data_IF_109586772369
#
_entry.id   IF_109586772369
#
_cell.length_a   1.000
_cell.length_b   1.000
_cell.length_c   1.000
_cell.angle_alpha   90.00
_cell.angle_beta   90.00
_cell.angle_gamma   90.00
#
_symmetry.space_group_name_H-M   'P 1'
#
loop_
_entity.id
_entity.type
_entity.pdbx_description
1 polymer ?
#
# COMPACT_ATOMS: atom_id res chain seq x y z
N UNK A 1 -6.39 1.56 -15.66
CA UNK A 1 -5.73 0.35 -14.44
C UNK A 1 -4.69 0.23 -14.69
N UNK A 2 -3.58 0.36 -15.41
CA UNK A 2 -2.50 -0.23 -16.01
C UNK A 2 -1.49 0.83 -14.58
N UNK A 3 -2.26 2.09 -14.11
CA UNK A 3 -1.41 2.87 -13.37
C UNK A 3 -1.62 2.39 -12.11
N UNK A 4 -2.91 1.62 -11.48
CA UNK A 4 -2.52 1.11 -10.48
C UNK A 4 -2.05 0.01 -9.96
N UNK A 5 -1.92 -0.94 -10.93
CA UNK A 5 -1.02 -1.97 -11.04
C UNK A 5 0.30 -1.79 -10.25
N UNK A 6 0.66 -0.54 -11.56
CA UNK A 6 2.24 -0.14 -10.81
C UNK A 6 2.22 0.78 -9.51
N UNK A 7 0.95 1.27 -8.70
CA UNK A 7 0.68 1.59 -7.23
C UNK A 7 0.95 0.87 -6.43
N UNK A 8 0.37 -0.61 -6.57
CA UNK A 8 0.54 -1.77 -6.32
C UNK A 8 2.00 -2.81 -5.96
N UNK A 9 2.65 -2.75 -7.01
CA UNK A 9 4.12 -2.93 -7.32
C UNK A 9 4.76 -2.60 -6.58
N UNK A 10 5.05 -1.43 -6.98
CA UNK A 10 6.30 -0.22 -6.48
C UNK A 10 5.91 -0.12 -5.10
N UNK A 11 4.65 -0.25 -4.41
CA UNK A 11 4.20 0.09 -3.11
C UNK A 11 4.82 -1.35 -2.15
N UNK A 12 4.75 -2.56 -2.40
CA UNK A 12 4.82 -4.03 -2.36
C UNK A 12 6.93 -3.79 -2.47
N UNK A 13 7.14 -3.22 -3.27
CA UNK A 13 8.72 -3.50 -4.10
C UNK A 13 9.83 -2.59 -2.51
N UNK A 14 9.03 -1.81 -2.32
CA UNK A 14 9.31 -0.88 -0.84
C UNK A 14 9.69 -1.38 0.48
N UNK A 15 8.43 -2.46 0.49
CA UNK A 15 8.79 -3.16 1.61
C UNK A 15 8.92 -4.76 1.27
N UNK A 16 9.64 -4.69 0.18
CA UNK A 16 10.62 -5.87 -0.32
C UNK A 16 9.48 -6.94 -0.11
N UNK A 17 7.78 -6.65 -0.52
CA UNK A 17 7.19 -7.92 -0.65
C UNK A 17 6.69 -8.08 -1.48
N UNK A 18 6.05 -9.10 -2.24
CA UNK A 18 4.93 -9.53 -3.37
C UNK A 18 6.04 -10.38 -4.33
N UNK A 19 5.55 -9.62 -5.71
CA UNK A 19 6.32 -10.66 -7.04
C UNK A 19 6.77 -9.84 -7.49
N UNK A 20 7.92 -9.92 -8.93
CA UNK A 20 8.21 -9.24 -9.72
C UNK A 20 6.96 -8.98 -10.83
N UNK A 21 7.38 -7.71 -11.99
CA UNK A 21 6.16 -7.06 -12.51
C UNK A 21 5.18 -7.94 -13.55
N UNK A 22 5.73 -8.71 -14.04
CA UNK A 22 4.49 -9.67 -14.73
C UNK A 22 3.82 -10.33 -14.04
N UNK A 23 4.09 -11.12 -13.22
CA UNK A 23 3.31 -11.78 -11.95
C UNK A 23 2.46 -10.74 -11.45
N UNK A 24 3.13 -9.90 -10.74
CA UNK A 24 1.98 -9.06 -9.64
C UNK A 24 1.25 -7.78 -11.42
N UNK A 25 1.41 -7.46 -12.08
CA UNK A 25 0.56 -7.35 -13.30
C UNK A 25 -0.53 -8.41 -13.59
N UNK A 26 -0.27 -9.49 -13.52
CA UNK A 26 -0.88 -10.57 -13.69
C UNK A 26 -2.42 -10.64 -12.71
N UNK A 27 -1.46 -10.77 -11.24
CA UNK A 27 -2.41 -10.96 -10.17
C UNK A 27 -3.62 -10.23 -10.49
N UNK A 28 -3.42 -8.84 -9.78
CA UNK A 28 -3.27 -7.67 -10.13
C UNK A 28 -5.05 -7.80 -11.35
N UNK A 29 -4.57 -8.23 -12.26
CA UNK A 29 -5.84 -8.16 -13.48
C UNK A 29 -6.88 -9.24 -13.08
N UNK A 30 -6.15 -10.40 -12.69
CA UNK A 30 -7.67 -11.44 -12.37
C UNK A 30 -7.86 -11.12 -11.14
N UNK A 31 -7.42 -10.58 -10.03
CA UNK A 31 -8.18 -9.61 -8.83
C UNK A 31 -9.38 -8.72 -8.76
N UNK A 32 -9.00 -7.56 -9.99
CA UNK A 32 -10.14 -6.71 -10.00
C UNK A 32 -11.03 -7.55 -11.08
N UNK A 33 -10.94 -8.54 -11.99
CA UNK A 33 -12.16 -8.66 -12.92
C UNK A 33 -12.53 -9.86 -12.56
N UNK A 34 -11.82 -10.62 -11.92
CA UNK A 34 -12.47 -12.40 -11.57
C UNK A 34 -12.55 -12.73 -10.35
N UNK A 35 -13.38 -12.38 -9.77
CA UNK A 35 -13.45 -12.17 -7.94
C UNK A 35 -13.56 -13.64 -7.63
N UNK A 36 -13.86 -14.39 -8.16
CA UNK A 36 -14.12 -16.00 -7.94
C UNK A 36 -12.90 -17.06 -8.59
N UNK A 37 -12.20 -16.26 -9.65
CA UNK A 37 -11.19 -17.15 -10.26
C UNK A 37 -9.37 -17.27 -9.55
N UNK A 38 -9.30 -16.77 -8.53
CA UNK A 38 -7.51 -16.92 -8.05
C UNK A 38 -7.66 -18.20 -7.04
N UNK A 39 -7.18 -19.41 -7.45
CA UNK A 39 -7.22 -20.78 -6.44
C UNK A 39 -6.28 -19.62 -4.99
N UNK A 40 -7.01 -20.28 -4.41
CA UNK A 40 -6.59 -20.30 -2.93
C UNK A 40 -5.01 -21.24 -3.03
N UNK A 41 -3.95 -20.82 -2.83
CA UNK A 41 -3.04 -21.76 -2.94
C UNK A 41 -2.39 -21.79 -1.56
N UNK A 42 -1.64 -23.02 -1.36
CA UNK A 42 -1.11 -23.46 0.25
C UNK A 42 0.09 -24.55 -0.26
N UNK A 43 1.33 -24.25 0.12
CA UNK A 43 2.35 -24.92 -0.44
C UNK A 43 2.59 -26.39 -0.52
N UNK A 44 1.42 -27.07 0.84
CA UNK A 44 1.42 -28.61 0.43
C UNK A 44 0.43 -29.26 -0.42
N UNK A 45 0.07 -28.10 -1.08
CA UNK A 45 -1.27 -28.76 -1.88
C UNK A 45 -0.41 -29.28 -2.93
N UNK A 46 -1.19 -30.32 -3.00
CA UNK A 46 -0.71 -31.86 -4.18
C UNK A 46 -1.11 -31.40 -5.70
N UNK A 47 -1.92 -30.61 -5.74
CA UNK A 47 -1.94 -29.68 -7.65
C UNK A 47 -1.19 -28.36 -7.31
N UNK A 48 -0.67 -27.73 -6.44
CA UNK A 48 0.22 -26.54 -6.32
C UNK A 48 0.81 -26.28 -7.72
N UNK A 49 1.29 -26.48 -8.33
CA UNK A 49 1.88 -26.85 -9.84
C UNK A 49 0.66 -26.44 -10.93
N UNK A 50 -0.12 -27.23 -10.50
CA UNK A 50 -1.05 -26.85 -11.54
C UNK A 50 -1.81 -25.24 -11.37
N UNK A 51 -2.28 -25.14 -10.05
CA UNK A 51 -2.79 -24.52 -10.09
C UNK A 51 -2.40 -22.96 -9.72
N UNK A 52 -0.88 -23.15 -9.88
CA UNK A 52 0.26 -21.77 -10.73
C UNK A 52 0.52 -22.09 -12.07
N UNK A 53 0.19 -22.68 -12.49
CA UNK A 53 1.27 -23.13 -13.86
C UNK A 53 0.78 -21.70 -14.77
N UNK A 54 -0.31 -20.86 -14.69
CA UNK A 54 -0.53 -19.58 -15.67
C UNK A 54 0.63 -18.26 -14.75
N UNK A 55 1.13 -18.67 -13.36
CA UNK A 55 1.40 -17.72 -13.18
C UNK A 55 3.04 -17.86 -13.20
N UNK A 56 3.63 -18.79 -13.84
CA UNK A 56 4.68 -19.38 -14.26
C UNK A 56 5.25 -19.45 -15.66
N UNK A 57 3.94 -19.43 -16.30
CA UNK A 57 3.62 -18.79 -17.76
C UNK A 57 4.06 -17.22 -17.94
N UNK A 58 3.52 -16.64 -17.10
CA UNK A 58 3.89 -14.76 -17.18
C UNK A 58 5.16 -14.57 -16.55
N UNK A 59 5.87 -15.39 -15.77
CA UNK A 59 6.60 -14.75 -14.83
C UNK A 59 8.07 -16.26 -14.65
N UNK A 60 8.55 -16.68 -15.25
CA UNK A 60 9.01 -17.98 -15.65
C UNK A 60 10.13 -17.70 -14.08
N UNK A 61 10.91 -16.56 -13.95
CA UNK A 61 11.99 -16.48 -12.83
C UNK A 61 11.25 -17.18 -11.57
N UNK A 62 10.21 -17.24 -11.04
CA UNK A 62 9.43 -18.11 -9.74
C UNK A 62 9.72 -18.96 -9.94
N UNK A 63 10.41 -20.46 -11.48
CA UNK A 63 10.45 -21.60 -11.20
C UNK A 63 11.65 -22.24 -10.39
N UNK A 64 12.65 -21.25 -9.98
CA UNK A 64 13.67 -21.16 -9.30
C UNK A 64 13.55 -20.86 -7.86
N UNK A 65 12.28 -20.42 -7.34
CA UNK A 65 11.60 -19.83 -6.56
C UNK A 65 11.43 -20.92 -4.99
N UNK A 66 11.29 -20.77 -4.10
CA UNK A 66 10.36 -21.49 -3.01
C UNK A 66 9.03 -21.47 -3.48
N UNK A 67 8.43 -23.11 -2.88
CA UNK A 67 6.87 -22.66 -2.79
C UNK A 67 6.51 -21.97 -2.17
N UNK A 68 6.94 -21.64 -0.99
CA UNK A 68 7.16 -20.41 0.41
C UNK A 68 6.73 -19.05 -0.11
N UNK A 69 7.98 -18.58 -0.73
CA UNK A 69 8.19 -17.32 -1.60
C UNK A 69 6.93 -16.94 -2.53
N UNK A 70 6.57 -18.08 -3.28
CA UNK A 70 5.53 -17.89 -4.23
C UNK A 70 4.53 -17.50 -3.46
N UNK A 71 3.66 -18.14 -2.66
CA UNK A 71 3.02 -18.97 -1.79
C UNK A 71 2.63 -17.16 -1.15
N UNK A 72 3.38 -17.01 -0.86
CA UNK A 72 3.44 -15.60 -0.13
C UNK A 72 3.63 -14.20 -0.86
N UNK A 73 4.18 -14.11 -1.30
CA UNK A 73 4.15 -13.19 -2.40
C UNK A 73 2.86 -13.00 -3.14
N UNK A 74 2.07 -14.65 -3.70
CA UNK A 74 0.79 -14.09 -4.35
C UNK A 74 0.47 -13.26 -3.48
N UNK A 75 -0.17 -14.11 -2.30
CA UNK A 75 -1.22 -12.97 -0.95
C UNK A 75 -0.78 -11.92 -1.14
N UNK A 76 0.58 -11.05 -0.68
CA UNK A 76 0.71 -9.68 -0.21
C UNK A 76 0.73 -8.78 -1.67
N UNK A 77 0.67 -9.85 -2.89
CA UNK A 77 -0.46 -9.32 -4.08
C UNK A 77 -1.81 -8.73 -4.28
N UNK A 78 -2.06 -9.81 -4.05
CA UNK A 78 -3.91 -10.02 -4.16
C UNK A 78 -4.33 -9.72 -2.93
N UNK A 79 -3.92 -9.55 -1.82
CA UNK A 79 -4.66 -8.97 -0.66
C UNK A 79 -4.22 -7.31 -0.43
N UNK A 80 -3.39 -6.43 -0.98
CA UNK A 80 -2.68 -5.78 -1.64
C UNK A 80 -3.66 -4.94 -2.37
N UNK A 81 -4.18 -5.30 -3.91
CA UNK A 81 -4.99 -4.79 -4.36
C UNK A 81 -6.37 -5.03 -3.85
N UNK A 82 -6.89 -6.06 -3.40
CA UNK A 82 -8.21 -6.22 -2.73
C UNK A 82 -8.43 -4.92 -1.16
N UNK A 83 -7.07 -4.87 -0.19
CA UNK A 83 -6.90 -3.53 0.54
C UNK A 83 -7.20 -2.13 -0.34
N UNK A 84 -6.66 -1.95 -0.83
CA UNK A 84 -6.76 -0.66 -2.15
C UNK A 84 -8.33 -0.51 -3.00
N UNK A 85 -8.96 -1.84 -3.46
CA UNK A 85 -10.39 -1.51 -3.84
C UNK A 85 -11.23 -1.60 -3.01
N UNK A 86 -11.06 -1.58 -1.78
CA UNK A 86 -11.94 -1.82 -0.30
C UNK A 86 -12.00 -0.21 -0.16
N UNK A 87 -10.46 0.27 0.14
CA UNK A 87 -10.48 2.11 0.07
C UNK A 87 -11.33 2.82 -0.84
N UNK A 88 -11.08 2.48 -2.00
CA UNK A 88 -11.64 3.22 -3.21
C UNK A 88 -12.76 3.07 -2.63
N UNK A 89 -13.54 1.81 -2.91
CA UNK A 89 -14.87 1.54 -2.63
C UNK A 89 -15.59 2.83 -1.88
N UNK A 90 -15.08 2.38 -0.78
CA UNK A 90 -15.99 2.69 0.45
C UNK A 90 -15.71 4.53 0.41
N UNK A 91 -14.21 5.08 0.80
CA UNK A 91 -14.34 6.14 0.20
C UNK A 91 -14.02 6.99 -0.91
N UNK A 92 -14.15 6.61 -1.92
CA UNK A 92 -13.86 7.35 -3.05
C UNK A 92 -15.43 7.04 -3.61
N UNK A 93 -15.74 5.91 -3.92
CA UNK A 93 -17.14 5.60 -4.37
C UNK A 93 -18.42 6.05 -3.71
N UNK A 94 -18.53 4.99 -1.93
CA UNK A 94 -19.70 5.75 -1.41
C UNK A 94 -19.24 6.91 -0.41
N UNK A 95 -18.51 7.46 -0.96
CA UNK A 95 -18.12 9.29 -0.26
C UNK A 95 -17.84 8.90 1.14
N UNK A 96 -18.00 7.32 2.14
CA UNK A 96 -17.60 7.47 3.17
C UNK A 96 -16.50 8.00 4.01
N UNK A 97 -16.68 8.66 4.73
CA UNK A 97 -15.33 9.41 5.82
C UNK A 97 -14.36 8.11 6.41
N UNK A 98 -13.13 8.44 5.93
CA UNK A 98 -11.63 7.58 6.47
C UNK A 98 -11.41 7.25 7.75
N UNK A 99 -12.43 7.07 8.44
CA UNK A 99 -12.81 6.09 10.07
C UNK A 99 -11.38 5.45 10.46
N UNK A 100 -11.11 5.31 11.78
CA UNK A 100 -10.33 4.14 12.29
C UNK A 100 -10.95 2.71 11.59
N UNK A 101 -12.39 2.52 11.81
CA UNK A 101 -12.57 0.90 11.45
C UNK A 101 -12.35 1.04 9.68
N UNK A 102 -12.66 1.82 9.01
CA UNK A 102 -12.15 1.78 7.63
C UNK A 102 -10.81 1.40 7.30
N UNK A 103 -10.07 2.35 7.98
CA UNK A 103 -8.60 2.02 8.03
C UNK A 103 -8.07 0.30 8.46
N UNK A 104 -8.75 -0.24 9.77
CA UNK A 104 -8.28 -1.50 10.67
C UNK A 104 -9.42 -2.31 9.46
N UNK A 105 -10.13 -2.19 8.89
CA UNK A 105 -10.65 -3.06 7.82
C UNK A 105 -9.76 -3.72 6.97
N UNK A 106 -9.28 -2.34 5.88
CA UNK A 106 -8.54 -2.86 4.92
C UNK A 106 -7.28 -3.07 5.31
N UNK A 107 -6.66 -2.87 6.58
CA UNK A 107 -5.24 -3.59 6.85
C UNK A 107 -5.24 -5.32 6.81
N UNK A 108 -6.98 -5.63 7.63
CA UNK A 108 -7.13 -6.48 8.02
C UNK A 108 -6.84 -7.76 6.37
N UNK A 109 -7.57 -6.59 5.83
CA UNK A 109 -7.75 -7.35 4.66
C UNK A 109 -6.40 -7.58 3.94
N UNK A 110 -5.64 -6.43 3.69
CA UNK A 110 -4.20 -6.37 3.75
C UNK A 110 -3.27 -7.18 3.88
N UNK A 111 -3.50 -7.89 5.19
CA UNK A 111 -2.92 -8.85 6.02
C UNK A 111 -3.05 -10.29 5.89
N UNK A 112 -4.46 -10.21 5.24
CA UNK A 112 -4.53 -11.85 5.16
C UNK A 112 -3.79 -12.86 4.99
N UNK A 113 -3.58 -13.92 5.41
CA UNK A 113 -2.91 -14.60 5.24
C UNK A 113 -1.20 -14.77 5.15
N UNK A 114 -0.50 -13.45 5.28
CA UNK A 114 0.66 -13.02 5.77
C UNK A 114 1.15 -13.21 7.26
N UNK A 115 1.71 -14.01 7.56
CA UNK A 115 2.29 -14.05 8.89
C UNK A 115 3.29 -12.90 9.06
N UNK A 116 4.04 -12.76 10.07
CA UNK A 116 4.81 -11.36 10.26
C UNK A 116 6.00 -12.98 10.85
N UNK A 117 7.38 -12.73 9.99
CA UNK A 117 8.40 -13.78 10.22
C UNK A 117 9.33 -12.73 10.78
N UNK A 118 10.23 -13.12 11.86
CA UNK A 118 11.56 -12.52 11.67
C UNK A 118 12.63 -13.36 11.41
N UNK A 119 13.44 -12.70 10.14
CA UNK A 119 14.53 -13.56 9.25
C UNK A 119 15.40 -14.32 10.33
N UNK A 120 15.82 -13.21 11.98
CA UNK A 120 16.56 -14.15 12.51
C UNK A 120 16.14 -14.93 13.65
N UNK A 121 14.70 -15.40 13.40
CA UNK A 121 14.09 -16.65 14.78
C UNK A 121 14.70 -15.60 15.47
N UNK A 122 14.75 -14.63 16.43
CA UNK A 122 15.12 -14.09 17.24
C UNK A 122 13.52 -13.92 18.56
N UNK A 123 12.59 -13.80 17.45
CA UNK A 123 11.01 -13.90 17.98
C UNK A 123 10.09 -14.63 17.28
N UNK A 124 8.69 -15.50 17.88
CA UNK A 124 8.30 -16.32 17.29
C UNK A 124 7.36 -15.77 15.84
N UNK A 125 6.91 -16.75 15.30
CA UNK A 125 6.16 -16.36 14.14
C UNK A 125 4.83 -15.23 14.97
N UNK A 126 4.23 -14.13 14.03
CA UNK A 126 3.15 -13.50 14.44
C UNK A 126 2.09 -14.00 13.63
N UNK A 127 1.15 -15.22 13.72
CA UNK A 127 0.19 -15.34 12.68
C UNK A 127 -0.47 -14.33 12.14
N UNK A 128 -1.52 -13.87 11.03
CA UNK A 128 -2.12 -12.40 10.89
C UNK A 128 -2.96 -12.54 11.57
N UNK A 129 -3.93 -13.24 12.31
CA UNK A 129 -5.33 -13.22 12.89
C UNK A 129 -4.67 -12.19 14.21
N UNK A 130 -3.54 -12.39 14.74
CA UNK A 130 -3.36 -12.24 15.61
C UNK A 130 -2.72 -10.52 15.98
N UNK A 131 -2.88 -10.20 14.48
CA UNK A 131 -2.12 -8.25 14.30
C UNK A 131 -3.01 -7.80 13.09
N UNK A 132 -3.54 -8.57 11.90
CA UNK A 132 -4.47 -8.05 11.20
C UNK A 132 -5.29 -7.05 11.35
N UNK A 133 -5.63 -6.16 10.91
CA UNK A 133 -7.01 -5.39 11.99
C UNK A 133 -6.77 -4.33 12.96
N UNK A 134 -5.82 -4.72 13.70
CA UNK A 134 -5.59 -4.53 15.09
C UNK A 134 -4.71 -3.83 15.41
N UNK A 135 -4.68 -2.47 15.84
CA UNK A 135 -3.40 -1.36 16.27
C UNK A 135 -2.56 -2.27 17.56
N UNK A 136 -1.33 -1.86 17.31
CA UNK A 136 -0.77 -3.01 17.89
C UNK A 136 -0.47 -2.63 19.44
N UNK A 137 -0.42 -3.58 20.51
CA UNK A 137 -0.10 -3.60 21.61
C UNK A 137 1.46 -3.61 21.91
N UNK A 138 2.64 -3.60 21.06
CA UNK A 138 3.83 -3.85 21.30
C UNK A 138 4.63 -2.54 20.86
N UNK A 139 5.80 -1.97 21.17
CA UNK A 139 6.88 -0.85 20.66
C UNK A 139 7.30 -1.79 19.52
N UNK A 140 7.43 -0.69 18.67
CA UNK A 140 8.06 -1.21 17.06
C UNK A 140 8.71 0.18 16.98
N UNK A 141 9.94 -0.15 15.62
CA UNK A 141 10.93 0.90 15.08
C UNK A 141 11.37 0.81 14.07
N UNK A 142 12.05 2.22 13.84
CA UNK A 142 12.66 1.81 12.20
C UNK A 142 14.57 2.37 12.86
N UNK A 143 15.18 1.37 12.75
CA UNK A 143 16.32 1.83 12.82
C UNK A 143 16.33 2.21 14.34
N UNK A 144 17.01 3.33 14.95
CA UNK A 144 17.54 4.02 15.85
C UNK A 144 16.10 4.46 16.53
N UNK A 145 14.93 4.46 15.85
CA UNK A 145 14.16 5.68 15.89
C UNK A 145 12.66 4.64 16.60
N UNK A 146 12.25 5.04 17.53
CA UNK A 146 10.91 4.56 17.96
C UNK A 146 9.81 4.97 17.40
N UNK A 147 8.83 4.18 17.12
CA UNK A 147 7.01 5.13 16.71
C UNK A 147 6.94 5.63 18.14
N UNK A 148 5.45 6.12 17.65
CA UNK A 148 4.24 6.46 18.82
C UNK A 148 4.47 5.03 19.89
N UNK A 149 4.34 5.40 21.04
CA UNK A 149 3.84 4.22 22.01
C UNK A 149 2.50 3.74 22.45
N UNK A 150 2.75 2.60 22.01
CA UNK A 150 1.12 1.48 21.78
C UNK A 150 0.22 2.24 22.59
N UNK A 151 0.24 2.76 23.95
CA UNK A 151 -0.65 3.50 24.57
C UNK A 151 -1.34 4.60 24.39
N UNK A 152 -0.73 5.17 23.23
CA UNK A 152 -0.98 6.38 22.61
C UNK A 152 -1.42 6.52 20.96
N UNK A 153 -1.23 5.25 20.38
CA UNK A 153 -1.84 4.91 19.18
C UNK A 153 -3.54 5.25 18.96
N UNK A 154 -4.40 4.32 19.70
CA UNK A 154 -5.90 4.72 19.65
C UNK A 154 -5.77 6.51 19.44
N UNK A 155 -5.30 6.98 20.83
CA UNK A 155 -5.69 8.68 20.41
C UNK A 155 -5.18 9.43 19.69
N UNK A 156 -4.26 9.21 19.26
CA UNK A 156 -3.22 9.45 17.71
C UNK A 156 -4.07 9.15 16.31
N UNK A 157 -4.91 8.23 16.12
CA UNK A 157 -5.31 7.75 15.45
C UNK A 157 -6.89 8.40 15.25
N UNK A 158 -7.70 8.64 15.89
CA UNK A 158 -8.80 8.96 16.14
C UNK A 158 -8.59 10.40 15.58
N UNK A 159 -7.86 11.50 16.26
CA UNK A 159 -6.68 12.25 16.14
C UNK A 159 -6.77 13.08 14.50
N UNK A 160 -6.06 11.67 13.93
CA UNK A 160 -5.52 11.97 12.52
C UNK A 160 -7.04 11.85 11.52
N UNK A 161 -7.82 10.55 12.04
CA UNK A 161 -9.27 10.69 11.17
C UNK A 161 -9.73 12.15 11.56
N UNK A 162 -10.13 12.35 12.64
CA UNK A 162 -11.22 13.72 12.53
C UNK A 162 -10.43 15.03 12.19
N UNK A 163 -9.00 14.92 11.87
CA UNK A 163 -8.55 16.29 11.49
C UNK A 163 -8.88 16.02 10.07
N UNK A 164 -8.33 14.79 9.67
CA UNK A 164 -8.79 14.81 8.10
C UNK A 164 -10.53 15.02 7.67
N UNK A 165 -11.30 14.87 8.44
CA UNK A 165 -12.66 14.84 8.17
C UNK A 165 -12.90 16.32 8.30
N UNK A 166 -12.24 17.25 9.28
CA UNK A 166 -12.51 18.85 9.42
C UNK A 166 -12.15 19.28 8.72
N UNK A 167 -10.71 18.75 7.94
CA UNK A 167 -9.96 19.56 6.76
C UNK A 167 -11.04 19.37 5.75
N UNK A 168 -11.35 18.56 5.14
CA UNK A 168 -12.66 18.33 4.24
C UNK A 168 -13.56 19.10 3.98
N UNK A 169 -14.32 19.07 5.14
CA UNK A 169 -15.77 19.17 5.29
C UNK A 169 -15.31 21.11 5.56
N UNK A 170 -14.21 21.62 6.38
CA UNK A 170 -13.89 23.02 6.44
C UNK A 170 -13.47 24.13 5.57
N UNK A 171 -13.20 23.08 4.20
CA UNK A 171 -12.28 24.36 3.03
C UNK A 171 -13.11 24.36 2.23
N UNK A 172 -13.32 25.36 1.59
CA UNK A 172 -13.99 26.21 0.39
C UNK A 172 -12.81 25.30 -0.73
N UNK A 173 -11.81 25.56 -0.60
CA UNK A 173 -10.72 25.05 -1.40
C UNK A 173 -9.57 24.27 -0.71
N UNK A 174 -9.73 23.07 -1.07
CA UNK A 174 -8.81 21.82 -0.38
C UNK A 174 -7.25 21.92 -1.92
N UNK A 175 -6.02 21.92 -1.78
CA UNK A 175 -4.69 21.13 -2.04
C UNK A 175 -4.49 19.55 -1.77
N UNK A 176 -5.10 19.23 -2.84
CA UNK A 176 -5.29 17.87 -2.53
C UNK A 176 -4.14 16.69 -2.32
N UNK A 177 -2.72 17.44 -3.05
CA UNK A 177 -1.13 16.53 -2.95
C UNK A 177 -1.17 17.15 -1.23
N UNK A 178 -1.06 18.33 -0.63
CA UNK A 178 -0.67 18.78 0.28
C UNK A 178 -1.81 17.62 1.46
N UNK A 179 -2.78 17.65 1.17
CA UNK A 179 -3.98 16.99 2.33
C UNK A 179 -3.02 15.47 2.27
N UNK A 180 -3.20 15.00 0.51
CA UNK A 180 -2.71 13.47 0.95
C UNK A 180 -1.74 13.26 1.79
N UNK A 181 -0.41 13.83 1.48
CA UNK A 181 0.99 14.10 1.77
C UNK A 181 1.04 14.48 3.65
N UNK A 182 0.40 15.32 3.68
CA UNK A 182 0.15 15.10 5.24
C UNK A 182 -0.24 13.86 5.86
N UNK A 183 -1.51 14.00 5.47
CA UNK A 183 -2.37 12.90 6.24
C UNK A 183 -1.50 11.36 5.95
N UNK A 184 -1.03 10.96 4.90
CA UNK A 184 -0.32 9.77 4.80
C UNK A 184 1.14 9.82 5.48
N UNK A 185 1.93 10.51 5.47
CA UNK A 185 2.57 11.06 6.54
C UNK A 185 2.22 10.86 8.16
N UNK A 186 1.18 11.31 8.12
CA UNK A 186 0.98 11.53 9.65
C UNK A 186 0.78 10.06 10.40
N UNK A 187 0.13 9.24 9.34
CA UNK A 187 -0.58 7.57 9.28
C UNK A 187 1.09 7.08 9.36
N UNK A 188 2.32 6.95 8.92
CA UNK A 188 3.15 6.03 9.24
C UNK A 188 4.02 6.71 10.07
N UNK A 189 4.13 7.91 10.89
CA UNK A 189 4.70 8.62 12.13
C UNK A 189 3.83 7.79 13.22
N UNK A 190 2.68 7.81 13.45
CA UNK A 190 1.66 7.20 14.22
C UNK A 190 2.03 5.52 14.50
N UNK A 191 2.29 5.06 12.97
CA UNK A 191 2.56 3.83 12.87
C UNK A 191 1.82 2.74 13.66
N UNK A 192 0.48 2.71 13.39
CA UNK A 192 -0.39 1.78 14.52
C UNK A 192 -0.31 0.46 14.30
N UNK A 193 0.17 -0.62 13.44
CA UNK A 193 -0.07 -1.53 13.43
C UNK A 193 1.28 -2.28 13.67
N UNK A 194 1.28 -3.41 13.78
CA UNK A 194 2.61 -4.40 14.51
C UNK A 194 3.53 -4.10 12.36
N UNK A 195 2.84 -4.35 11.42
CA UNK A 195 3.46 -4.79 9.98
C UNK A 195 2.40 -4.17 9.05
N UNK A 196 2.51 -3.74 7.62
CA UNK A 196 1.71 -3.19 6.44
C UNK A 196 1.74 -1.99 7.10
N UNK A 197 1.95 -1.28 7.07
CA UNK A 197 2.23 0.32 7.74
C UNK A 197 2.05 1.25 6.69
N UNK A 198 3.65 0.66 5.86
CA UNK A 198 4.09 1.02 4.47
C UNK A 198 3.23 1.18 3.17
N UNK A 199 2.34 0.02 2.94
CA UNK A 199 1.56 -0.44 2.40
C UNK A 199 0.39 0.30 2.54
N UNK A 200 -0.26 0.65 3.86
CA UNK A 200 -1.58 1.56 3.88
C UNK A 200 -1.24 3.07 3.81
N UNK A 201 -0.26 2.73 4.73
CA UNK A 201 0.42 4.57 4.17
C UNK A 201 0.05 5.35 2.49
N UNK A 202 0.60 4.47 1.73
CA UNK A 202 0.53 4.58 0.25
C UNK A 202 -0.95 3.92 -0.68
N UNK A 203 -1.88 3.50 0.06
CA UNK A 203 -3.13 3.19 0.10
C UNK A 203 -3.89 4.25 0.40
N UNK A 204 -3.89 4.99 1.54
CA UNK A 204 -4.21 6.30 2.10
C UNK A 204 -3.72 7.64 1.16
N UNK A 205 -2.44 7.89 1.12
CA UNK A 205 -2.50 8.74 0.16
C UNK A 205 -2.61 8.95 -1.63
N UNK A 206 -3.34 7.05 -1.83
CA UNK A 206 -3.43 7.29 -3.48
C UNK A 206 -5.22 7.76 -3.09
N UNK A 207 -5.50 7.31 -1.90
CA UNK A 207 -7.41 7.33 -2.00
C UNK A 207 -8.13 8.86 -1.51
N UNK A 208 -6.84 9.54 -1.01
CA UNK A 208 -7.20 11.14 -1.48
C UNK A 208 -6.93 11.99 -2.56
N UNK A 209 -5.64 10.92 -3.35
CA UNK A 209 -5.67 11.96 -4.77
C UNK A 209 -6.57 11.66 -5.15
N UNK A 210 -6.76 10.42 -5.20
CA UNK A 210 -7.92 9.52 -6.14
C UNK A 210 -9.39 10.90 -6.07
N UNK A 211 -9.83 10.67 -4.71
CA UNK A 211 -11.06 10.97 -4.56
C UNK A 211 -11.24 12.82 -5.22
N UNK A 212 -9.90 13.46 -4.66
CA UNK A 212 -10.16 15.25 -5.44
C UNK A 212 -9.48 15.46 -6.81
N UNK A 213 -8.80 14.32 -7.14
CA UNK A 213 -7.64 14.55 -8.44
C UNK A 213 -8.19 13.90 -9.64
N UNK A 214 -8.73 12.46 -9.17
CA UNK A 214 -9.15 11.39 -10.32
C UNK A 214 -7.55 10.27 -10.31
N UNK A 215 -6.72 10.83 -9.72
CA UNK A 215 -4.98 10.49 -10.49
C UNK A 215 -4.22 9.39 -9.26
N UNK A 216 -4.16 8.14 -9.52
CA UNK A 216 -2.79 7.10 -8.61
C UNK A 216 -1.31 7.89 -9.02
N UNK A 217 -0.83 7.78 -8.36
CA UNK A 217 0.54 7.96 -8.24
C UNK A 217 1.20 6.59 -7.75
N UNK A 218 2.30 5.81 -8.82
CA UNK A 218 2.91 4.73 -8.50
C UNK A 218 4.63 4.97 -7.50
N UNK A 219 4.98 4.35 -6.88
CA UNK A 219 5.75 5.37 -5.94
C UNK A 219 6.57 4.14 -5.70
N UNK A 220 7.92 3.41 -6.32
CA UNK A 220 8.79 2.47 -6.07
C UNK A 220 9.12 2.04 -7.27
N UNK A 221 8.69 2.07 -8.25
CA UNK A 221 8.84 1.40 -9.67
C UNK A 221 10.70 1.57 -9.91
N UNK A 222 11.39 2.06 -9.78
CA UNK A 222 13.31 1.98 -9.03
C UNK A 222 13.84 2.12 -8.18
N UNK A 223 15.04 1.70 -7.93
CA UNK A 223 15.67 1.59 -7.26
C UNK A 223 15.64 3.01 -6.65
N UNK A 224 16.23 3.97 -7.47
CA UNK A 224 16.15 5.49 -7.05
C UNK A 224 15.26 5.82 -6.69
N UNK A 225 14.15 6.00 -6.85
CA UNK A 225 12.98 6.44 -6.55
C UNK A 225 12.34 5.99 -5.40
N UNK A 226 12.83 4.61 -4.68
CA UNK A 226 12.71 3.99 -3.21
C UNK A 226 13.72 5.27 -2.34
N UNK A 227 15.21 5.21 -3.28
CA UNK A 227 15.95 5.72 -2.58
C UNK A 227 15.00 7.23 -2.21
N UNK A 228 14.73 8.04 -2.90
CA UNK A 228 14.37 9.44 -2.63
C UNK A 228 13.17 9.33 -2.04
N UNK A 229 12.02 8.65 -2.03
CA UNK A 229 10.96 8.77 -1.23
C UNK A 229 11.23 8.39 0.41
N UNK A 230 12.15 7.40 0.52
CA UNK A 230 12.50 6.67 1.91
C UNK A 230 13.75 8.25 2.65
N UNK A 231 14.54 8.41 1.84
CA UNK A 231 14.88 10.13 2.19
C UNK A 231 14.08 10.92 2.86
N UNK A 232 13.11 11.61 1.60
CA UNK A 232 11.76 12.34 1.69
C UNK A 232 11.33 12.07 3.29
N UNK A 233 10.81 10.59 3.29
CA UNK A 233 10.03 10.21 4.59
C UNK A 233 10.73 10.81 6.06
N UNK A 234 12.19 10.16 5.93
CA UNK A 234 13.01 11.00 7.24
C UNK A 234 13.46 11.80 7.26
N UNK A 235 13.60 12.82 6.28
CA UNK A 235 13.38 14.49 6.90
C UNK A 235 12.34 14.74 7.38
N UNK A 236 10.80 14.34 6.56
CA UNK A 236 9.62 14.58 7.00
C UNK A 236 9.18 14.52 8.13
N UNK A 237 10.07 13.13 8.97
CA UNK A 237 9.34 13.02 10.21
C UNK A 237 10.89 13.61 11.27
N UNK A 238 11.57 14.42 11.08
CA UNK A 238 12.68 15.40 11.96
C UNK A 238 11.63 16.93 11.76
N UNK A 239 11.33 17.16 10.76
CA UNK A 239 11.10 18.87 10.67
C UNK A 239 10.12 18.65 10.33
N UNK A 240 8.95 19.39 11.59
CA UNK A 240 7.69 20.13 11.20
C UNK A 240 7.38 21.03 9.79
N UNK A 241 8.35 21.10 9.26
CA UNK A 241 8.32 21.61 7.63
C UNK A 241 8.06 20.69 6.84
N UNK A 242 8.66 19.14 7.07
CA UNK A 242 8.65 18.63 5.78
C UNK A 242 7.48 18.34 4.92
N UNK A 243 6.32 18.02 5.48
CA UNK A 243 5.32 18.16 4.30
C UNK A 243 5.60 18.65 3.44
N UNK A 244 5.75 20.16 3.18
CA UNK A 244 6.09 20.68 2.06
C UNK A 244 6.51 19.73 0.83
N UNK A 245 8.14 19.57 1.55
CA UNK A 245 8.84 18.64 0.45
C UNK A 245 8.04 17.39 -0.17
N UNK A 246 7.24 16.53 0.61
CA UNK A 246 6.58 15.39 0.49
C UNK A 246 5.54 15.59 -0.42
N UNK A 247 4.63 17.12 0.03
CA UNK A 247 3.65 17.35 -1.28
C UNK A 247 3.96 17.66 -2.41
N UNK A 248 5.27 18.29 -2.63
CA UNK A 248 5.94 18.53 -3.67
C UNK A 248 6.12 17.12 -4.55
N UNK A 249 7.17 16.44 -3.93
CA UNK A 249 7.26 14.92 -4.82
C UNK A 249 5.84 14.28 -5.21
N UNK A 250 4.87 14.16 -4.46
CA UNK A 250 3.35 13.53 -4.65
C UNK A 250 3.41 14.30 -5.94
N UNK A 251 2.85 15.92 -5.76
CA UNK A 251 2.69 16.30 -6.95
C UNK A 251 3.97 16.82 -8.07
N UNK A 252 5.09 16.22 -8.16
CA UNK A 252 5.92 15.69 -9.31
C UNK A 252 5.30 14.73 -10.22
N UNK A 253 4.84 13.58 -8.80
CA UNK A 253 4.46 11.99 -9.30
C UNK A 253 3.59 12.39 -10.14
N UNK A 254 2.31 12.75 -9.55
CA UNK A 254 1.16 13.19 -10.09
C UNK A 254 1.02 13.81 -11.63
N UNK A 255 1.85 14.62 -11.51
CA UNK A 255 2.24 15.61 -13.30
C UNK A 255 2.48 14.37 -14.15
N UNK A 256 3.44 13.82 -13.77
CA UNK A 256 3.86 12.22 -14.61
C UNK A 256 2.99 11.86 -14.97
N UNK A 257 1.84 11.13 -13.91
CA UNK A 257 0.90 10.60 -14.14
C UNK A 257 0.00 11.24 -15.29
N UNK A 258 -0.56 12.23 -14.78
CA UNK A 258 -0.83 12.91 -15.97
C UNK A 258 -0.53 12.91 -17.37
N UNK A 259 0.71 13.46 -17.52
CA UNK A 259 1.21 13.71 -18.81
C UNK A 259 0.66 11.91 -19.27
N UNK A 260 1.55 10.67 -18.70
CA UNK A 260 1.19 9.37 -19.10
C UNK A 260 -0.10 9.35 -19.56
N UNK A 261 -0.87 9.63 -19.13
CA UNK A 261 -2.67 10.03 -19.46
C UNK A 261 -3.12 10.44 -20.42
N UNK A 262 -2.22 11.85 -20.78
CA UNK A 262 -3.06 12.75 -22.09
C UNK A 262 -1.85 12.13 -22.97
N UNK A 263 -0.35 11.19 -22.84
CA UNK A 263 -0.06 10.64 -24.17
C UNK A 263 -1.06 9.46 -24.67
N UNK A 264 -1.87 8.72 -23.64
CA UNK A 264 -2.94 7.51 -24.20
C UNK A 264 -4.02 7.77 -24.78
N UNK A 265 -4.27 9.14 -24.16
CA UNK A 265 -5.73 9.56 -24.94
C UNK A 265 -5.43 10.28 -26.44
N UNK A 266 -4.15 11.16 -26.67
CA UNK A 266 -4.05 11.56 -27.60
C UNK A 266 -3.13 10.33 -28.63
N UNK A 267 -2.79 9.00 -28.57
CA UNK A 267 -2.97 8.08 -29.67
C UNK A 267 -1.40 8.17 -30.16
N UNK A 268 -0.38 8.54 -29.34
CA UNK A 268 0.77 8.26 -30.17
C UNK A 268 1.02 6.95 -29.53
N UNK A 269 1.15 6.27 -31.09
CA UNK A 269 1.96 5.38 -31.51
C UNK A 269 3.65 5.36 -31.23
N UNK A 270 4.08 4.93 -30.23
CA UNK A 270 5.16 5.00 -30.10
C UNK A 270 5.42 3.86 -31.45
N UNK A 271 6.35 4.59 -32.56
CA UNK A 271 7.01 3.92 -33.45
C UNK A 271 9.09 3.36 -32.27
#
# INVERSE_FOLDING_TARGET
MESLFHTIYGSNRIEQAGLDWDATRYLCHKTSHELDSIPEVDEDDSDFDEKIRDLYNVDQSLREKSRNFIVRGRREVIQHMRAFEYIMDRFCVHGEDLTEDLIKNAHEILCKGVSIIDPGAEHPEVPYEKYAGQYRNVPVGAGNTMFVMPQYVLAKMAEMCANLKNEIDGREVLDPFSLAAKHSLRFVEIHPFQDGNGRMCRIILNAILFRYTGIFISIGETQDEINEYIDIKKRASRDMEGHGEYATFVLKKSVRSIQRMKQRVNGKKST
#
